data_IF_244388596153
#
_entry.id   IF_244388596153
#
_cell.length_a   1.000
_cell.length_b   1.000
_cell.length_c   1.000
_cell.angle_alpha   90.00
_cell.angle_beta   90.00
_cell.angle_gamma   90.00
#
_symmetry.space_group_name_H-M   'P 1'
#
loop_
_entity.id
_entity.type
_entity.pdbx_description
1 polymer ?
#
# COMPACT_ATOMS: atom_id res chain seq x y z
N UNK A 1 -4.13 5.12 37.06
CA UNK A 1 -3.39 5.65 35.88
C UNK A 1 -3.40 4.31 34.94
N UNK A 2 -2.63 3.54 34.77
CA UNK A 2 -2.88 2.09 33.97
C UNK A 2 -4.37 1.61 33.52
N UNK A 3 -5.12 1.57 34.88
CA UNK A 3 -6.42 0.35 34.24
C UNK A 3 -7.03 1.74 34.25
N UNK A 4 -7.37 3.14 34.32
CA UNK A 4 -8.48 3.73 33.51
C UNK A 4 -7.93 3.87 31.69
N UNK A 5 -6.92 3.91 31.67
CA UNK A 5 -6.27 4.07 30.00
C UNK A 5 -6.80 3.12 29.39
N UNK A 6 -6.72 1.56 29.93
CA UNK A 6 -7.02 -0.04 29.96
C UNK A 6 -8.35 0.21 29.36
N UNK A 7 -9.22 0.96 30.42
CA UNK A 7 -10.97 0.65 30.54
C UNK A 7 -11.55 0.85 29.39
N UNK A 8 -10.79 2.51 29.30
CA UNK A 8 -11.06 3.31 27.81
C UNK A 8 -10.87 2.75 26.67
N UNK A 9 -9.58 2.47 26.25
CA UNK A 9 -9.35 1.39 25.43
C UNK A 9 -10.06 -0.09 25.06
N UNK A 10 -10.43 -0.29 25.97
CA UNK A 10 -11.62 -1.62 25.84
C UNK A 10 -12.56 -1.08 25.34
N UNK A 11 -13.24 0.26 25.58
CA UNK A 11 -14.40 0.75 26.38
C UNK A 11 -14.44 0.95 23.84
N UNK A 12 -13.21 1.87 23.70
CA UNK A 12 -13.15 1.87 22.94
C UNK A 12 -13.58 1.33 21.53
N UNK A 13 -12.11 0.06 21.76
CA UNK A 13 -12.43 -1.43 21.15
C UNK A 13 -13.82 -2.11 20.76
N UNK A 14 -14.27 -1.95 21.93
CA UNK A 14 -15.58 -2.87 21.55
C UNK A 14 -17.02 -1.92 20.59
N UNK A 15 -16.37 -0.32 21.18
CA UNK A 15 -17.43 0.36 20.48
C UNK A 15 -17.21 1.47 18.99
N UNK A 16 -16.15 0.30 18.55
CA UNK A 16 -15.25 0.79 17.00
C UNK A 16 -16.16 0.04 15.76
N UNK A 17 -16.35 0.75 14.74
CA UNK A 17 -16.90 0.28 13.23
C UNK A 17 -16.12 -0.87 13.26
N UNK A 18 -16.88 -1.49 12.14
CA UNK A 18 -16.29 -2.66 11.36
C UNK A 18 -15.22 -2.24 10.46
N UNK A 19 -13.81 -2.27 10.69
CA UNK A 19 -12.75 -2.06 9.89
C UNK A 19 -11.92 -3.23 9.13
N UNK A 20 -11.43 -3.30 8.19
CA UNK A 20 -10.41 -4.16 7.50
C UNK A 20 -9.41 -5.11 8.88
N UNK A 21 -8.78 -4.04 9.98
CA UNK A 21 -7.83 -4.91 10.57
C UNK A 21 -8.48 -5.29 11.67
N UNK A 22 -9.70 -5.54 12.02
CA UNK A 22 -10.47 -6.28 13.08
C UNK A 22 -10.56 -7.86 12.14
N UNK A 23 -9.85 -8.04 10.72
CA UNK A 23 -10.56 -9.39 10.45
C UNK A 23 -9.17 -9.84 10.00
N UNK A 24 -8.14 -8.94 9.41
CA UNK A 24 -7.07 -9.50 8.87
C UNK A 24 -5.71 -9.68 9.31
N UNK A 25 -5.12 -10.64 9.37
CA UNK A 25 -3.89 -10.99 10.07
C UNK A 25 -2.79 -10.97 9.02
N UNK A 26 -1.31 -10.32 10.08
CA UNK A 26 -0.09 -10.27 8.47
C UNK A 26 0.16 -11.50 9.05
N UNK A 27 0.64 -12.52 7.86
CA UNK A 27 1.27 -13.54 8.21
C UNK A 27 2.62 -13.42 7.37
N UNK A 28 3.71 -14.41 8.34
CA UNK A 28 5.61 -13.64 8.22
C UNK A 28 6.17 -15.03 7.59
N UNK A 29 7.58 -15.01 6.98
CA UNK A 29 8.32 -16.31 7.16
C UNK A 29 7.50 -17.72 6.45
N UNK A 30 6.93 -17.37 5.73
CA UNK A 30 6.56 -18.33 5.03
C UNK A 30 7.39 -19.45 4.60
N UNK A 31 7.32 -20.62 4.46
CA UNK A 31 8.52 -21.78 3.91
C UNK A 31 8.36 -21.80 2.28
N UNK A 32 9.30 -21.69 1.52
CA UNK A 32 9.29 -22.15 -0.04
C UNK A 32 9.15 -23.44 0.08
N UNK A 33 8.20 -23.59 -1.17
CA UNK A 33 8.07 -24.95 -1.84
C UNK A 33 8.17 -25.11 -2.71
N UNK A 34 8.98 -25.95 -3.50
CA UNK A 34 9.16 -25.97 -4.71
C UNK A 34 8.73 -25.85 -5.86
N UNK A 35 7.29 -26.77 -5.42
CA UNK A 35 5.98 -27.27 -6.14
C UNK A 35 4.73 -26.14 -6.25
N UNK A 36 4.54 -25.76 -5.05
CA UNK A 36 3.54 -24.47 -4.23
C UNK A 36 3.78 -23.19 -4.29
N UNK A 37 2.98 -22.89 -5.21
CA UNK A 37 3.69 -20.85 -4.82
C UNK A 37 2.85 -20.25 -3.45
N UNK A 38 3.33 -19.39 -3.10
CA UNK A 38 3.33 -18.74 -1.48
C UNK A 38 1.86 -18.70 -1.38
N UNK A 39 1.07 -18.81 -2.46
CA UNK A 39 -0.83 -18.37 -2.18
C UNK A 39 -1.06 -20.03 -2.20
N UNK A 40 -0.80 -20.15 -2.61
CA UNK A 40 -1.57 -22.08 -3.17
C UNK A 40 -0.73 -22.69 -1.70
N UNK A 41 0.34 -22.57 -0.72
CA UNK A 41 0.23 -22.84 0.28
C UNK A 41 -0.44 -22.43 1.37
N UNK A 42 -0.50 -21.11 1.39
CA UNK A 42 -1.43 -20.29 2.16
C UNK A 42 -3.03 -20.74 2.12
N UNK A 43 -3.46 -20.98 1.28
CA UNK A 43 -4.76 -21.36 1.15
C UNK A 43 -5.00 -22.57 1.36
N UNK A 44 -4.06 -23.88 1.67
CA UNK A 44 -4.33 -25.04 1.42
C UNK A 44 -3.72 -24.70 3.14
N UNK A 45 -2.95 -24.05 3.86
CA UNK A 45 -2.41 -24.42 5.50
C UNK A 45 -4.36 -23.82 6.04
N UNK A 46 -5.10 -22.44 5.24
CA UNK A 46 -5.80 -22.12 6.24
C UNK A 46 -7.14 -22.68 5.80
N UNK A 47 -7.38 -23.52 4.65
CA UNK A 47 -8.81 -24.16 4.57
C UNK A 47 -8.51 -25.10 5.14
N UNK A 48 -7.15 -26.28 5.45
CA UNK A 48 -7.31 -27.29 6.54
C UNK A 48 -7.51 -27.02 7.77
N UNK A 49 -6.86 -25.54 8.35
CA UNK A 49 -6.79 -25.64 9.64
C UNK A 49 -7.23 -24.50 10.19
N UNK A 50 -8.77 -24.20 9.21
CA UNK A 50 -9.57 -22.58 10.00
C UNK A 50 -10.50 -22.57 8.94
N UNK A 51 -11.61 -24.24 8.98
CA UNK A 51 -12.23 -24.02 7.38
C UNK A 51 -12.96 -23.27 7.64
N UNK A 52 -13.63 -22.91 8.72
CA UNK A 52 -14.81 -22.09 9.02
C UNK A 52 -14.66 -20.39 8.96
N UNK A 53 -13.62 -20.17 8.84
CA UNK A 53 -13.16 -18.72 9.32
C UNK A 53 -12.20 -17.83 7.97
N UNK A 54 -11.76 -18.98 7.46
CA UNK A 54 -10.35 -19.00 6.16
C UNK A 54 -12.09 -17.72 5.15
N UNK A 55 -11.44 -17.06 4.63
CA UNK A 55 -12.40 -16.07 3.91
C UNK A 55 -10.99 -15.93 2.05
N UNK A 56 -10.09 -15.20 2.47
CA UNK A 56 -9.69 -14.85 1.32
C UNK A 56 -7.82 -14.77 1.87
N UNK A 57 -6.93 -14.30 1.18
CA UNK A 57 -5.26 -13.90 1.62
C UNK A 57 -5.37 -13.25 0.42
N UNK A 58 -4.21 -12.13 0.52
CA UNK A 58 -3.06 -11.80 -0.65
C UNK A 58 -2.07 -11.26 -0.20
N UNK A 59 -0.99 -12.13 -1.54
CA UNK A 59 0.22 -12.65 -1.19
C UNK A 59 0.77 -11.23 -1.60
N UNK A 60 1.62 -10.84 -0.84
CA UNK A 60 2.43 -9.47 -0.60
C UNK A 60 3.61 -9.43 -1.39
N UNK A 61 3.64 -8.86 -2.69
CA UNK A 61 4.67 -8.57 -3.65
C UNK A 61 5.84 -7.40 -3.71
N UNK A 62 7.30 -7.44 -3.77
CA UNK A 62 8.08 -6.53 -3.76
C UNK A 62 7.98 -5.40 -4.80
N UNK A 63 6.80 -4.64 -4.52
CA UNK A 63 6.56 -3.41 -5.72
C UNK A 63 7.34 -2.62 -5.48
N UNK A 64 8.27 -2.29 -4.94
CA UNK A 64 9.23 -0.87 -4.67
C UNK A 64 9.37 -0.04 -6.02
N UNK A 65 10.10 -1.04 -7.25
CA UNK A 65 10.32 -0.72 -7.95
C UNK A 65 9.16 0.27 -8.82
N UNK A 66 7.75 -0.56 -9.00
CA UNK A 66 6.80 -0.26 -9.17
C UNK A 66 6.13 0.97 -8.78
N UNK A 67 6.50 1.31 -7.44
CA UNK A 67 5.79 2.27 -6.57
C UNK A 67 6.52 3.37 -6.80
N UNK A 68 7.93 3.30 -7.12
CA UNK A 68 9.09 4.49 -7.51
C UNK A 68 8.30 4.93 -8.87
N UNK A 69 8.07 4.28 -10.20
CA UNK A 69 7.92 4.31 -11.12
C UNK A 69 6.59 5.36 -11.37
N UNK A 70 5.46 4.71 -10.87
CA UNK A 70 4.04 5.48 -10.32
C UNK A 70 3.95 6.94 -9.36
N UNK A 71 5.04 7.15 -8.63
CA UNK A 71 5.32 8.45 -7.99
C UNK A 71 5.87 9.38 -8.88
N UNK A 72 7.04 8.60 -9.95
CA UNK A 72 7.44 9.91 -10.94
C UNK A 72 6.56 10.31 -11.94
N UNK A 73 5.78 9.35 -12.62
CA UNK A 73 4.48 9.46 -13.39
C UNK A 73 3.52 10.47 -12.89
N UNK A 74 3.00 10.54 -11.63
CA UNK A 74 2.13 11.21 -10.81
C UNK A 74 2.86 12.79 -10.80
N UNK A 75 4.27 12.82 -10.22
CA UNK A 75 4.82 14.10 -10.63
C UNK A 75 4.76 14.58 -11.80
N UNK A 76 4.87 14.07 -13.17
CA UNK A 76 5.24 14.29 -14.23
C UNK A 76 3.69 14.97 -14.56
N UNK A 77 2.61 14.30 -14.32
CA UNK A 77 1.46 14.48 -14.49
C UNK A 77 1.29 15.95 -14.11
N UNK A 78 1.43 16.54 -12.94
CA UNK A 78 1.74 17.56 -12.12
C UNK A 78 2.47 18.50 -12.90
N UNK A 79 3.58 18.67 -13.65
CA UNK A 79 4.17 19.14 -14.55
C UNK A 79 3.55 19.55 -15.23
N UNK A 80 2.88 18.37 -16.21
CA UNK A 80 1.89 18.74 -17.15
C UNK A 80 0.98 19.53 -17.03
N UNK A 81 0.11 19.39 -15.99
CA UNK A 81 -1.35 20.16 -15.58
C UNK A 81 -0.35 21.75 -15.56
N UNK A 82 0.64 21.90 -14.75
CA UNK A 82 1.21 23.20 -14.07
C UNK A 82 1.83 23.93 -16.08
N UNK A 83 2.11 23.23 -16.86
CA UNK A 83 2.46 23.75 -18.01
C UNK A 83 1.60 24.29 -18.89
N UNK A 84 0.38 23.35 -18.86
CA UNK A 84 -0.62 23.81 -20.01
C UNK A 84 -1.28 24.96 -19.58
N UNK A 85 -1.19 24.64 -18.03
CA UNK A 85 -2.21 25.82 -17.70
C UNK A 85 -1.47 27.26 -17.70
N UNK A 86 0.28 27.23 -17.89
CA UNK A 86 0.37 28.43 -17.77
C UNK A 86 0.34 28.94 -19.07
N UNK A 87 0.42 27.93 -20.30
CA UNK A 87 0.32 28.47 -21.86
C UNK A 87 -0.75 28.89 -22.11
N UNK A 88 -1.89 28.34 -21.53
CA UNK A 88 -3.44 28.96 -21.98
C UNK A 88 -3.48 30.11 -21.22
N UNK A 89 -2.87 30.80 -20.23
CA UNK A 89 -2.44 31.62 -19.26
C UNK A 89 -1.87 33.03 -20.11
N UNK A 90 -0.50 32.41 -20.89
CA UNK A 90 0.33 33.89 -20.83
C UNK A 90 0.43 33.96 -22.49
N UNK A 91 -0.37 32.64 -23.26
CA UNK A 91 -0.13 32.12 -24.56
C UNK A 91 1.15 32.23 -25.46
N UNK A 92 2.30 31.81 -24.56
CA UNK A 92 3.76 31.67 -24.24
C UNK A 92 3.89 30.41 -24.02
N UNK A 93 4.77 29.78 -24.94
CA UNK A 93 5.25 28.40 -24.15
C UNK A 93 6.01 28.57 -23.47
N UNK A 94 6.05 27.84 -22.08
CA UNK A 94 7.12 28.03 -20.91
C UNK A 94 8.31 27.18 -21.25
N UNK A 95 9.29 27.42 -21.32
CA UNK A 95 10.58 26.62 -21.67
C UNK A 95 10.68 25.75 -20.58
N UNK A 96 10.92 24.53 -20.54
CA UNK A 96 11.43 23.93 -19.49
C UNK A 96 13.03 24.52 -19.01
N UNK A 97 12.87 24.52 -17.72
CA UNK A 97 14.61 24.29 -17.12
C UNK A 97 15.13 23.50 -16.60
N UNK A 98 16.23 22.86 -17.42
CA UNK A 98 17.09 21.97 -16.59
C UNK A 98 17.74 22.42 -15.96
N UNK A 99 17.05 22.11 -14.75
CA UNK A 99 18.31 21.66 -13.56
C UNK A 99 19.61 21.01 -13.58
N UNK A 100 20.53 21.52 -14.36
CA UNK A 100 22.04 20.56 -14.59
C UNK A 100 22.52 19.43 -13.19
N UNK A 101 21.57 18.44 -13.29
CA UNK A 101 22.11 17.10 -12.11
C UNK A 101 23.10 17.23 -12.48
N UNK A 102 24.59 18.12 -11.51
CA UNK A 102 25.81 17.52 -10.82
C UNK A 102 25.74 16.27 -10.44
N UNK A 103 26.13 15.23 -10.98
CA UNK A 103 26.86 14.11 -10.61
C UNK A 103 27.90 14.16 -9.48
N UNK A 104 27.59 13.63 -8.41
CA UNK A 104 28.88 13.99 -7.36
C UNK A 104 28.89 12.13 -7.21
#
# INVERSE_FOLDING_TARGET
>A
EYGKVAAMRLQFLAAEKRRPDQFSVLVRNIPPDPDESVGELVEHFFLVNHPDNYLTHQVVYNANQLAKLVKKKSKMQNWLVYYQNKLERTSNRPEMKWKESRCY
#
